data_IF_329399502321
#
_entry.id   IF_329399502321
#
_cell.length_a   1.000
_cell.length_b   1.000
_cell.length_c   1.000
_cell.angle_alpha   90.00
_cell.angle_beta   90.00
_cell.angle_gamma   90.00
#
_symmetry.space_group_name_H-M   'P 1'
#
loop_
_entity.id
_entity.type
_entity.pdbx_description
1 polymer ?
#
# COMPACT_ATOMS: atom_id res chain seq x y z
N UNK A 1 -4.38 20.00 -0.09
CA UNK A 1 -3.52 18.92 0.80
C UNK A 1 -2.44 18.65 -0.48
N UNK A 2 -1.05 18.63 -0.13
CA UNK A 2 -0.60 18.46 -1.39
C UNK A 2 -0.32 16.80 -1.95
N UNK A 3 -0.77 16.92 -2.35
CA UNK A 3 -0.63 15.57 -3.64
C UNK A 3 0.69 15.35 -3.71
N UNK A 4 1.33 13.71 -3.46
CA UNK A 4 2.66 13.10 -3.73
C UNK A 4 2.18 12.53 -4.68
N UNK A 5 3.65 12.45 -5.95
CA UNK A 5 3.46 12.01 -7.27
C UNK A 5 2.90 10.76 -7.53
N UNK A 6 3.26 9.94 -6.13
CA UNK A 6 2.89 8.60 -5.96
C UNK A 6 1.63 8.37 -5.85
N UNK A 7 0.28 9.09 -5.69
CA UNK A 7 -0.70 9.24 -5.03
C UNK A 7 -1.44 9.42 -6.76
N UNK A 8 -0.95 10.49 -7.11
CA UNK A 8 -0.94 10.66 -8.34
C UNK A 8 -1.29 9.45 -9.35
N UNK A 9 -0.31 8.51 -9.42
CA UNK A 9 -0.48 7.47 -10.40
C UNK A 9 -1.19 6.10 -9.98
N UNK A 10 -1.67 6.28 -8.22
CA UNK A 10 -2.75 5.34 -8.14
C UNK A 10 -4.00 5.75 -8.53
N UNK A 11 -4.07 7.33 -8.47
CA UNK A 11 -5.52 7.44 -8.87
C UNK A 11 -5.99 7.50 -10.04
N UNK A 12 -5.02 7.30 -10.77
CA UNK A 12 -5.45 7.08 -12.16
C UNK A 12 -5.79 5.73 -12.57
N UNK A 13 -5.62 4.63 -11.91
CA UNK A 13 -6.31 3.59 -11.58
C UNK A 13 -7.68 3.26 -11.13
N UNK A 14 -8.46 4.11 -11.76
CA UNK A 14 -9.49 4.05 -11.03
C UNK A 14 -10.14 3.22 -9.36
N UNK A 15 -9.51 3.99 -8.25
CA UNK A 15 -10.21 3.59 -7.37
C UNK A 15 -10.96 4.43 -6.32
N UNK A 16 -11.59 3.51 -5.94
CA UNK A 16 -12.84 5.07 -5.18
C UNK A 16 -12.03 5.68 -4.20
N UNK A 17 -12.37 6.72 -3.88
CA UNK A 17 -11.97 7.49 -2.80
C UNK A 17 -12.01 6.78 -1.61
N UNK A 18 -12.07 5.66 -1.08
CA UNK A 18 -12.16 5.16 0.52
C UNK A 18 -10.84 4.18 0.16
N UNK A 19 -10.89 3.43 -1.12
CA UNK A 19 -10.12 2.31 -1.23
C UNK A 19 -8.21 3.78 -1.46
N UNK A 20 -8.23 4.51 -2.50
CA UNK A 20 -7.16 5.25 -2.41
C UNK A 20 -7.02 5.80 -0.85
N UNK A 21 -7.63 6.54 -0.14
CA UNK A 21 -7.23 6.91 1.02
C UNK A 21 -6.52 5.59 1.93
N UNK A 22 -7.07 4.40 1.73
CA UNK A 22 -6.60 3.36 3.03
C UNK A 22 -5.00 2.53 1.79
N UNK A 23 -5.52 3.21 0.47
CA UNK A 23 -3.84 2.31 -0.05
C UNK A 23 -2.88 3.40 0.31
N UNK A 24 -2.89 5.16 0.50
CA UNK A 24 -2.26 5.30 0.79
C UNK A 24 -1.59 5.39 2.36
N UNK A 25 -2.67 4.97 3.17
CA UNK A 25 -2.47 4.97 4.33
C UNK A 25 -1.26 3.91 4.59
N UNK A 26 -1.20 2.48 4.17
CA UNK A 26 -1.11 1.79 4.08
C UNK A 26 0.77 1.94 3.73
N UNK A 27 0.76 3.18 2.64
CA UNK A 27 1.99 3.15 1.44
C UNK A 27 2.78 3.78 2.60
N UNK A 28 2.42 4.81 3.32
CA UNK A 28 2.78 5.86 4.36
C UNK A 28 3.36 4.99 5.32
N UNK A 29 2.45 4.21 5.54
CA UNK A 29 2.94 3.36 7.20
C UNK A 29 3.92 2.67 6.83
N UNK A 30 4.02 1.52 5.91
CA UNK A 30 5.19 1.14 5.57
C UNK A 30 6.43 1.62 4.81
N UNK A 31 6.45 2.81 4.63
CA UNK A 31 7.20 3.90 4.26
C UNK A 31 7.95 4.03 5.41
N UNK A 32 7.42 4.58 6.77
CA UNK A 32 7.70 4.73 7.99
C UNK A 32 8.41 3.59 8.62
N UNK A 33 7.56 2.43 8.63
CA UNK A 33 8.27 1.34 9.36
C UNK A 33 9.82 0.73 8.51
N UNK A 34 9.69 0.82 7.24
CA UNK A 34 10.82 0.46 6.46
C UNK A 34 11.98 1.16 6.50
N UNK A 35 11.69 2.28 6.66
CA UNK A 35 12.98 3.52 6.29
C UNK A 35 12.77 3.68 4.69
N UNK A 36 12.00 3.56 4.01
CA UNK A 36 11.80 3.70 2.80
C UNK A 36 11.35 5.14 2.23
N UNK A 37 11.29 5.95 0.94
CA UNK A 37 10.27 6.79 1.02
C UNK A 37 8.87 6.30 0.42
N UNK A 38 7.54 6.61 0.15
CA UNK A 38 7.04 6.19 -0.23
C UNK A 38 6.45 5.78 -1.85
N UNK A 39 7.12 6.90 -2.52
CA UNK A 39 7.13 6.58 -3.77
C UNK A 39 8.14 4.93 -4.11
N UNK A 40 9.01 4.76 -3.04
CA UNK A 40 9.82 3.37 -3.53
C UNK A 40 8.82 2.24 -2.48
N UNK A 41 7.94 2.83 -1.76
CA UNK A 41 6.91 1.35 -0.97
C UNK A 41 6.25 1.32 -2.55
N UNK A 42 5.40 2.23 -3.14
CA UNK A 42 4.63 1.98 -3.94
C UNK A 42 5.08 1.52 -5.20
N UNK A 43 6.22 1.11 -5.56
CA UNK A 43 6.58 0.75 -6.38
C UNK A 43 7.10 -0.85 -6.69
N UNK A 44 7.19 -1.03 -5.14
CA UNK A 44 7.92 -2.28 -4.32
C UNK A 44 6.25 -2.88 -4.54
N UNK A 45 5.20 -2.25 -3.67
CA UNK A 45 3.74 -3.05 -4.22
C UNK A 45 3.30 -3.17 -5.54
N UNK A 46 3.61 -2.31 -6.26
CA UNK A 46 3.08 -2.46 -7.77
C UNK A 46 3.53 -3.49 -8.52
N UNK A 47 5.11 -3.28 -8.55
CA UNK A 47 6.10 -4.33 -9.26
C UNK A 47 5.21 -6.22 -8.71
N UNK A 48 5.22 -6.67 -7.37
CA UNK A 48 5.20 -7.17 -6.72
C UNK A 48 3.77 -8.13 -7.38
N UNK A 49 2.88 -6.64 -7.62
CA UNK A 49 1.34 -7.04 -7.32
C UNK A 49 0.64 -7.42 -6.62
N UNK A 50 0.99 -6.64 -5.51
CA UNK A 50 0.65 -7.04 -4.14
C UNK A 50 -1.04 -5.85 -4.12
N UNK A 51 -0.31 -4.30 -4.59
CA UNK A 51 -0.93 -3.20 -4.68
C UNK A 51 -1.97 -3.79 -5.40
N UNK A 52 -2.29 -4.05 -6.48
CA UNK A 52 -3.80 -4.25 -7.11
C UNK A 52 -4.14 -5.59 -6.95
N UNK A 53 -3.34 -6.81 -6.85
CA UNK A 53 -4.07 -8.34 -6.82
C UNK A 53 -4.28 -8.44 -5.05
N UNK A 54 -3.88 -7.77 -4.21
CA UNK A 54 -4.09 -8.13 -2.90
C UNK A 54 -4.82 -6.68 -2.32
N UNK A 55 -3.95 -5.62 -2.25
CA UNK A 55 -4.43 -4.66 -1.29
C UNK A 55 -6.10 -3.83 -1.28
N UNK A 56 -6.01 -4.06 -3.31
CA UNK A 56 -7.08 -3.48 -3.31
C UNK A 56 -8.43 -4.43 -3.43
N UNK A 57 -8.36 -5.37 -3.97
CA UNK A 57 -9.20 -6.07 -3.88
C UNK A 57 -9.63 -6.66 -2.49
N UNK A 58 -9.25 -6.78 -1.39
CA UNK A 58 -9.17 -7.08 -0.20
C UNK A 58 -9.76 -6.05 0.75
N UNK A 59 -10.07 -5.12 0.54
CA UNK A 59 -10.07 -3.67 1.09
C UNK A 59 -11.13 -4.21 1.94
N UNK A 60 -12.11 -4.76 1.78
CA UNK A 60 -12.93 -4.97 2.81
C UNK A 60 -12.74 -5.43 4.30
N UNK A 61 -11.89 -6.33 4.06
CA UNK A 61 -11.35 -7.10 4.75
C UNK A 61 -10.01 -6.67 5.61
N UNK A 62 -9.04 -6.11 5.05
CA UNK A 62 -8.01 -5.32 5.39
C UNK A 62 -7.79 -3.91 6.28
N UNK A 63 -9.05 -3.37 5.95
CA UNK A 63 -9.25 -2.17 6.95
C UNK A 63 -9.74 -2.21 8.04
N UNK A 64 -10.65 -3.42 8.03
CA UNK A 64 -10.63 -3.91 9.74
C UNK A 64 -9.64 -4.21 10.53
N UNK A 65 -8.49 -4.27 9.91
CA UNK A 65 -7.05 -5.05 10.96
C UNK A 65 -6.86 -3.60 11.69
N UNK A 66 -6.34 -4.00 12.54
CA UNK A 66 -5.37 -3.02 13.83
C UNK A 66 -3.95 -2.76 13.02
N UNK A 67 -4.02 -1.77 12.97
CA UNK A 67 -2.24 -1.06 12.10
C UNK A 67 -1.31 -2.22 12.09
N UNK A 68 -0.56 -2.06 13.19
CA UNK A 68 0.02 -3.24 13.55
C UNK A 68 0.11 -5.17 12.75
N UNK A 69 -1.18 -5.26 13.11
CA UNK A 69 -1.89 -6.63 12.52
C UNK A 69 -1.45 -6.56 11.04
N UNK A 70 -2.04 -5.18 10.31
CA UNK A 70 -2.38 -5.43 8.92
C UNK A 70 -0.54 -4.84 8.58
N UNK A 71 0.39 -4.08 9.05
CA UNK A 71 1.75 -3.85 8.64
C UNK A 71 2.55 -4.82 8.44
N UNK A 72 2.14 -6.21 9.45
CA UNK A 72 3.41 -7.50 9.87
C UNK A 72 2.46 -8.52 8.65
N UNK A 73 1.28 -8.13 8.29
CA UNK A 73 0.87 -9.06 7.08
C UNK A 73 1.51 -8.40 6.11
N UNK A 74 1.27 -7.17 5.75
CA UNK A 74 1.82 -7.03 4.32
C UNK A 74 3.07 -6.68 3.97
N UNK A 75 4.45 -6.40 5.61
CA UNK A 75 5.64 -6.65 5.21
C UNK A 75 6.20 -8.30 4.94
N UNK A 76 5.19 -9.42 5.33
CA UNK A 76 5.54 -10.59 5.16
C UNK A 76 5.26 -10.85 4.13
N UNK A 77 4.22 -10.58 3.48
CA UNK A 77 3.68 -10.72 1.73
C UNK A 77 4.96 -9.63 1.43
N UNK A 78 5.13 -8.92 1.37
CA UNK A 78 6.37 -8.39 0.90
C UNK A 78 7.73 -9.01 0.56
N UNK A 79 8.01 -9.71 1.30
CA UNK A 79 9.67 -10.73 1.78
C UNK A 79 9.02 -11.64 1.23
N UNK A 80 7.84 -12.50 0.80
CA UNK A 80 7.24 -13.49 0.37
C UNK A 80 7.73 -13.01 -1.37
N UNK A 81 7.21 -12.10 -1.65
CA UNK A 81 7.40 -11.59 -3.02
C UNK A 81 8.97 -11.33 -3.54
N UNK A 82 9.87 -10.74 -2.42
CA UNK A 82 11.32 -10.80 -2.66
C UNK A 82 11.12 -9.37 -2.75
N UNK A 83 10.65 -8.42 -2.82
CA UNK A 83 10.57 -7.16 -2.66
C UNK A 83 10.76 -6.16 -0.99
N UNK A 84 11.35 -7.32 -0.09
CA UNK A 84 11.86 -6.80 1.11
C UNK A 84 13.46 -7.50 0.69
#
# INVERSE_FOLDING_TARGET
MPTNKWVRHIKEKTMDKKILEFVTYCIEQLADRLMLSPGDVYRRLKTSGILYEYIVPSYDVLHTFGSRYLMDDLMGFMREKGVL
#
